data_IF_203206063886
#
_entry.id   IF_203206063886
#
_cell.length_a   1.000
_cell.length_b   1.000
_cell.length_c   1.000
_cell.angle_alpha   90.00
_cell.angle_beta   90.00
_cell.angle_gamma   90.00
#
_symmetry.space_group_name_H-M   'P 1'
#
loop_
_entity.id
_entity.type
_entity.pdbx_description
1 polymer ?
#
# COMPACT_ATOMS: atom_id res chain seq x y z
N UNK A 1 2.59 24.85 13.66
CA UNK A 1 2.80 25.15 15.29
C UNK A 1 2.67 24.73 16.64
N UNK A 2 2.90 25.21 17.41
CA UNK A 2 2.97 24.09 19.22
C UNK A 2 3.51 22.83 18.78
N UNK A 3 4.98 22.76 18.97
CA UNK A 3 5.81 22.74 20.55
C UNK A 3 5.84 21.48 20.88
N UNK A 4 7.55 21.03 21.16
CA UNK A 4 7.49 20.02 21.77
C UNK A 4 7.48 19.79 23.37
N UNK A 5 6.65 19.09 24.27
CA UNK A 5 6.98 18.59 25.38
C UNK A 5 8.28 18.21 26.15
N UNK A 6 9.11 19.28 26.22
CA UNK A 6 10.42 19.13 27.40
C UNK A 6 9.42 19.28 28.45
N UNK A 7 9.77 18.04 29.43
CA UNK A 7 9.76 18.64 31.24
C UNK A 7 9.33 17.10 31.44
N UNK A 8 10.15 16.27 31.75
CA UNK A 8 9.95 15.14 33.01
C UNK A 8 11.18 15.60 33.64
N UNK A 9 11.17 15.61 35.24
CA UNK A 9 12.20 16.14 35.73
C UNK A 9 13.16 15.57 36.21
N UNK A 10 14.35 15.54 36.85
CA UNK A 10 15.99 14.75 37.44
C UNK A 10 15.07 14.80 38.82
N UNK A 11 15.38 13.61 39.06
CA UNK A 11 14.97 12.82 40.17
C UNK A 11 16.42 12.53 40.90
N UNK A 12 17.29 13.24 41.48
CA UNK A 12 18.83 12.50 41.86
C UNK A 12 17.77 11.53 42.97
N UNK A 13 19.00 10.57 42.96
CA UNK A 13 19.17 9.73 44.37
C UNK A 13 20.26 9.13 44.08
N UNK A 14 20.83 9.46 44.91
CA UNK A 14 22.77 8.93 45.31
C UNK A 14 22.56 7.80 46.48
N UNK A 15 23.58 6.64 45.73
CA UNK A 15 24.15 5.83 47.09
C UNK A 15 24.84 4.91 46.12
N UNK A 16 25.46 3.83 46.97
CA UNK A 16 27.20 4.27 46.11
C UNK A 16 27.37 2.56 45.19
N UNK A 17 28.18 3.13 44.89
CA UNK A 17 29.94 1.83 43.94
C UNK A 17 29.41 0.28 44.12
N UNK A 18 29.80 -0.36 42.97
CA UNK A 18 30.49 -1.91 42.58
C UNK A 18 29.48 -3.13 42.76
N UNK A 19 29.36 -3.04 41.66
CA UNK A 19 28.75 -4.38 41.03
C UNK A 19 27.90 -4.53 40.17
N UNK A 20 29.16 -5.06 38.78
CA UNK A 20 29.39 -5.45 37.83
C UNK A 20 27.94 -6.97 37.79
N UNK A 21 27.07 -6.32 37.73
CA UNK A 21 26.41 -7.59 37.54
C UNK A 21 26.48 -7.60 35.91
N UNK A 22 26.86 -8.86 35.38
CA UNK A 22 27.31 -9.21 33.49
C UNK A 22 25.71 -9.74 33.58
N UNK A 23 25.27 -8.55 32.86
CA UNK A 23 23.69 -8.80 32.03
C UNK A 23 24.11 -10.00 30.90
N UNK A 24 23.40 -10.53 31.00
CA UNK A 24 23.45 -12.25 30.20
C UNK A 24 22.95 -11.27 28.67
N UNK A 25 23.80 -10.94 27.38
CA UNK A 25 23.57 -10.68 26.59
C UNK A 25 22.47 -11.17 25.64
N UNK A 26 21.12 -10.30 26.22
CA UNK A 26 20.27 -10.64 25.26
C UNK A 26 20.69 -10.76 23.80
N UNK A 27 21.33 -11.62 23.11
CA UNK A 27 21.40 -11.59 22.07
C UNK A 27 19.68 -11.27 20.99
N UNK A 28 19.86 -9.72 20.65
CA UNK A 28 19.22 -9.46 19.85
C UNK A 28 18.65 -10.09 18.76
N UNK A 29 17.79 -11.16 18.70
CA UNK A 29 17.71 -11.54 17.27
C UNK A 29 17.01 -10.54 16.57
N UNK A 30 18.06 -10.67 15.42
CA UNK A 30 17.13 -10.50 14.33
C UNK A 30 16.31 -10.76 13.98
N UNK A 31 14.93 -10.51 13.82
CA UNK A 31 13.74 -11.17 13.06
C UNK A 31 14.60 -10.49 11.48
N UNK A 32 15.11 -11.71 10.80
CA UNK A 32 15.16 -11.81 9.42
C UNK A 32 14.19 -11.61 9.21
N UNK A 33 13.21 -10.56 8.62
CA UNK A 33 11.91 -10.70 7.59
C UNK A 33 12.45 -11.50 6.72
N UNK A 34 12.32 -13.00 6.57
CA UNK A 34 12.53 -13.77 5.36
C UNK A 34 11.00 -13.13 4.81
N UNK A 35 11.42 -12.30 3.30
CA UNK A 35 10.87 -12.03 2.47
C UNK A 35 10.89 -12.87 1.73
N UNK A 36 9.84 -14.15 2.09
CA UNK A 36 9.62 -15.30 0.90
C UNK A 36 9.24 -14.67 -0.35
N UNK A 37 10.40 -14.99 -1.21
CA UNK A 37 10.26 -14.49 -2.53
C UNK A 37 9.42 -15.60 -3.31
N UNK A 38 8.27 -15.35 -3.01
CA UNK A 38 7.35 -16.59 -4.07
C UNK A 38 7.31 -16.18 -5.51
N UNK A 39 7.33 -17.45 -6.00
CA UNK A 39 7.46 -17.49 -7.32
C UNK A 39 5.99 -17.76 -8.06
N UNK A 40 5.76 -16.31 -8.58
CA UNK A 40 4.42 -16.07 -8.78
C UNK A 40 3.86 -16.63 -9.76
N UNK A 41 5.01 -17.17 -11.12
CA UNK A 41 4.71 -18.06 -11.80
C UNK A 41 4.03 -19.51 -11.65
N UNK A 42 4.58 -19.91 -10.46
CA UNK A 42 4.13 -21.38 -10.33
C UNK A 42 3.84 -20.89 -8.59
N UNK A 43 2.82 -20.25 -8.42
CA UNK A 43 1.99 -19.96 -7.15
C UNK A 43 0.87 -21.43 -6.85
N UNK A 44 1.43 -22.13 -5.64
CA UNK A 44 0.95 -23.28 -5.46
C UNK A 44 0.05 -22.99 -3.98
N UNK A 45 0.27 -22.27 -2.94
CA UNK A 45 -0.32 -22.00 -1.78
C UNK A 45 -1.17 -21.20 -1.65
N UNK A 46 -2.44 -21.05 -1.20
CA UNK A 46 -2.91 -19.95 -0.94
C UNK A 46 -2.25 -18.56 -0.53
N UNK A 47 -1.49 -19.08 0.33
CA UNK A 47 -0.56 -17.62 0.78
C UNK A 47 0.43 -17.05 -0.59
N UNK A 48 1.05 -17.95 -1.29
CA UNK A 48 2.04 -17.62 -2.40
C UNK A 48 1.12 -16.84 -3.26
N UNK A 49 -0.47 -16.94 -3.63
CA UNK A 49 -1.46 -16.68 -4.44
C UNK A 49 -1.75 -15.30 -3.98
N UNK A 50 -2.19 -14.88 -2.77
CA UNK A 50 -1.73 -14.03 -1.84
C UNK A 50 -1.21 -12.86 -2.40
N UNK A 51 0.57 -13.17 -1.87
CA UNK A 51 1.81 -12.46 -2.02
C UNK A 51 1.68 -11.90 -3.33
N UNK A 52 1.36 -13.03 -4.21
CA UNK A 52 1.81 -13.07 -5.57
C UNK A 52 0.73 -11.92 -6.16
N UNK A 53 -0.72 -11.58 -5.15
CA UNK A 53 -2.07 -10.90 -6.20
C UNK A 53 -1.50 -9.41 -5.72
N UNK A 54 -1.05 -9.63 -3.97
CA UNK A 54 -0.72 -7.85 -3.39
C UNK A 54 0.15 -7.19 -4.37
N UNK A 55 1.34 -8.19 -4.86
CA UNK A 55 2.78 -7.79 -5.51
C UNK A 55 1.86 -7.16 -6.96
N UNK A 56 1.17 -7.75 -7.34
CA UNK A 56 0.34 -7.06 -9.06
C UNK A 56 -0.52 -5.97 -8.27
N UNK A 57 -1.04 -6.27 -7.72
CA UNK A 57 -2.38 -4.95 -7.16
C UNK A 57 -1.15 -3.17 -6.89
N UNK A 58 0.04 -3.89 -5.89
CA UNK A 58 1.03 -3.02 -5.74
C UNK A 58 1.66 -2.08 -6.79
N UNK A 59 1.81 -2.59 -7.82
CA UNK A 59 2.46 -2.60 -9.09
C UNK A 59 1.00 -1.70 -9.80
N UNK A 60 0.00 -2.22 -10.19
CA UNK A 60 -0.63 -1.63 -10.80
C UNK A 60 -1.49 -0.08 -10.15
N UNK A 61 -1.06 0.20 -8.74
CA UNK A 61 -1.65 1.10 -7.63
C UNK A 61 -0.31 2.17 -8.54
N UNK A 62 0.51 1.61 -8.10
CA UNK A 62 2.26 2.84 -8.60
C UNK A 62 2.26 3.18 -9.68
N UNK A 63 1.68 2.22 -10.83
CA UNK A 63 1.47 3.03 -12.27
C UNK A 63 0.22 4.15 -12.51
N UNK A 64 -0.50 3.78 -11.78
CA UNK A 64 -1.89 3.99 -11.42
C UNK A 64 -1.60 5.90 -11.32
N UNK A 65 -1.29 5.97 -9.75
CA UNK A 65 -0.19 7.03 -9.21
C UNK A 65 0.57 7.76 -10.25
N UNK A 66 1.46 7.07 -10.75
CA UNK A 66 2.39 7.80 -11.71
C UNK A 66 1.71 8.35 -13.04
N UNK A 67 0.93 7.77 -13.43
CA UNK A 67 0.06 8.17 -14.89
C UNK A 67 -0.48 9.13 -14.47
N UNK A 68 -1.53 9.67 -13.07
CA UNK A 68 -2.39 10.45 -12.54
C UNK A 68 -1.51 11.90 -12.24
N UNK A 69 0.02 11.60 -11.54
CA UNK A 69 1.07 12.89 -11.64
C UNK A 69 1.27 13.17 -13.19
N UNK A 70 1.03 12.45 -14.07
CA UNK A 70 1.62 13.07 -15.47
C UNK A 70 0.78 14.00 -15.96
N UNK A 71 -0.39 13.17 -15.55
CA UNK A 71 -1.76 13.90 -15.91
C UNK A 71 -2.26 15.12 -15.33
N UNK A 72 -2.41 15.39 -14.43
CA UNK A 72 -3.05 16.59 -13.69
C UNK A 72 -2.51 17.80 -13.47
N UNK A 73 -0.58 17.69 -13.66
CA UNK A 73 -0.28 19.02 -13.89
C UNK A 73 -0.55 19.66 -15.68
N UNK A 74 -0.91 18.72 -16.74
CA UNK A 74 -1.32 19.39 -17.99
C UNK A 74 -2.43 19.84 -17.82
N UNK A 75 -3.32 19.52 -17.21
CA UNK A 75 -5.12 20.33 -17.08
C UNK A 75 -5.19 21.39 -16.57
N UNK A 76 -5.78 22.66 -17.06
CA UNK A 76 -6.48 23.22 -16.21
C UNK A 76 -7.04 22.78 -15.11
N UNK A 77 -7.34 23.85 -14.08
CA UNK A 77 -8.22 24.24 -12.89
C UNK A 77 -8.94 23.91 -12.95
N UNK A 78 -9.89 23.76 -13.86
CA UNK A 78 -11.55 23.19 -13.79
C UNK A 78 -11.29 21.16 -14.50
N UNK A 79 -10.77 21.55 -15.10
CA UNK A 79 -10.11 19.89 -15.65
C UNK A 79 -9.60 19.05 -14.50
N UNK A 80 -8.69 19.28 -13.82
CA UNK A 80 -8.24 19.30 -12.80
C UNK A 80 -9.38 18.60 -11.69
N UNK A 81 -10.21 19.47 -11.46
CA UNK A 81 -11.23 19.28 -9.99
C UNK A 81 -11.92 18.21 -10.52
N UNK A 82 -12.25 17.81 -12.27
CA UNK A 82 -13.20 17.13 -12.71
C UNK A 82 -12.34 15.77 -11.87
N UNK A 83 -10.86 15.61 -12.40
CA UNK A 83 -10.47 14.44 -12.73
C UNK A 83 -10.16 13.67 -10.91
N UNK A 84 -9.82 15.13 -10.27
CA UNK A 84 -9.81 14.34 -8.53
C UNK A 84 -11.42 14.29 -7.94
N UNK A 85 -12.55 14.97 -8.67
CA UNK A 85 -13.71 13.92 -8.21
C UNK A 85 -13.97 12.81 -8.70
N UNK A 86 -13.38 12.46 -10.17
CA UNK A 86 -13.66 11.28 -10.80
C UNK A 86 -12.83 9.99 -10.24
N UNK A 87 -11.84 10.60 -9.57
CA UNK A 87 -10.42 9.40 -8.88
C UNK A 87 -11.11 8.91 -7.80
N UNK A 88 -11.71 10.19 -7.24
CA UNK A 88 -12.36 9.68 -5.40
C UNK A 88 -13.46 8.49 -5.81
N UNK A 89 -14.77 8.88 -6.75
CA UNK A 89 -15.75 8.00 -7.23
C UNK A 89 -15.30 6.81 -7.73
N UNK A 90 -13.72 6.79 -8.35
CA UNK A 90 -13.44 5.53 -9.02
C UNK A 90 -12.77 4.54 -7.84
N UNK A 91 -12.36 5.14 -6.75
CA UNK A 91 -11.95 4.54 -5.93
C UNK A 91 -13.33 4.00 -5.05
N UNK A 92 -14.12 4.74 -4.55
CA UNK A 92 -15.28 3.45 -3.79
C UNK A 92 -15.95 2.62 -5.13
N UNK A 93 -15.89 2.97 -6.55
CA UNK A 93 -16.38 2.02 -7.43
C UNK A 93 -15.43 0.79 -7.01
N UNK A 94 -13.98 1.01 -7.28
CA UNK A 94 -13.15 0.06 -6.79
C UNK A 94 -13.34 -0.91 -5.66
N UNK A 95 -13.79 -0.38 -4.29
CA UNK A 95 -13.56 -0.99 -3.41
C UNK A 95 -14.65 -1.77 -3.37
N UNK A 96 -16.03 -1.17 -3.96
CA UNK A 96 -17.44 -1.87 -3.87
C UNK A 96 -17.39 -3.29 -4.60
N UNK A 97 -16.83 -3.16 -5.90
CA UNK A 97 -16.80 -3.92 -6.53
C UNK A 97 -15.97 -4.98 -6.90
N UNK A 98 -14.74 -4.97 -5.73
CA UNK A 98 -13.93 -5.74 -5.15
C UNK A 98 -14.29 -6.60 -4.17
N UNK A 99 -15.03 -6.14 -3.38
CA UNK A 99 -15.73 -6.48 -2.25
C UNK A 99 -17.03 -7.42 -2.33
N UNK A 100 -17.67 -6.99 -3.59
CA UNK A 100 -18.68 -7.58 -4.17
C UNK A 100 -17.96 -9.07 -5.09
N UNK A 101 -16.97 -9.05 -5.44
CA UNK A 101 -16.46 -10.00 -6.79
C UNK A 101 -15.68 -11.13 -5.65
N UNK A 102 -14.91 -10.71 -4.77
CA UNK A 102 -14.43 -11.14 -3.39
C UNK A 102 -15.38 -12.24 -2.70
N UNK A 103 -17.09 -11.80 -2.40
CA UNK A 103 -17.87 -12.57 -1.92
C UNK A 103 -17.97 -13.57 -2.06
N UNK A 104 -17.84 -14.04 -3.41
CA UNK A 104 -18.11 -15.57 -4.07
C UNK A 104 -17.34 -16.55 -3.30
N UNK A 105 -16.26 -15.88 -2.26
CA UNK A 105 -15.19 -17.06 -1.63
C UNK A 105 -15.35 -16.59 -0.11
N UNK A 106 -16.73 -16.15 0.01
CA UNK A 106 -16.45 -15.57 1.56
C UNK A 106 -16.17 -16.40 2.68
N UNK A 107 -15.14 -16.18 3.68
CA UNK A 107 -14.64 -17.32 4.57
C UNK A 107 -14.00 -17.63 4.42
N UNK A 108 -13.41 -17.99 3.11
CA UNK A 108 -12.81 -19.16 2.81
C UNK A 108 -10.79 -18.19 2.42
N UNK A 109 -9.77 -19.13 2.75
CA UNK A 109 -8.90 -18.67 2.30
C UNK A 109 -8.14 -17.84 1.10
N UNK A 110 -9.37 -17.91 0.11
CA UNK A 110 -9.24 -17.89 -1.50
C UNK A 110 -9.89 -15.89 -1.57
N UNK A 111 -11.13 -15.65 -0.47
CA UNK A 111 -11.31 -14.53 -0.78
C UNK A 111 -10.02 -13.26 -0.83
N UNK A 112 -9.08 -13.25 -0.08
CA UNK A 112 -8.44 -12.15 -0.31
C UNK A 112 -7.46 -12.06 -1.17
N UNK A 113 -7.11 -13.28 -1.73
CA UNK A 113 -6.77 -13.66 -3.15
C UNK A 113 -7.48 -12.66 -3.83
N UNK A 114 -8.64 -13.10 -4.11
CA UNK A 114 -9.63 -13.03 -4.66
C UNK A 114 -9.66 -11.23 -5.04
N UNK A 115 -9.99 -10.71 -3.98
CA UNK A 115 -10.01 -9.13 -3.80
C UNK A 115 -9.02 -8.53 -3.90
N UNK A 116 -7.80 -9.31 -3.91
CA UNK A 116 -6.65 -8.25 -4.37
C UNK A 116 -5.96 -8.61 -5.64
N UNK A 117 -6.44 -9.60 -6.41
CA UNK A 117 -6.55 -10.17 -7.82
C UNK A 117 -7.37 -8.66 -8.69
N UNK A 118 -8.78 -8.55 -8.32
CA UNK A 118 -9.74 -7.74 -8.49
C UNK A 118 -9.21 -6.37 -8.67
N UNK A 119 -8.71 -5.86 -7.30
CA UNK A 119 -7.82 -4.72 -7.10
C UNK A 119 -7.32 -4.02 -7.93
N UNK A 120 -6.36 -5.27 -8.55
CA UNK A 120 -5.27 -4.91 -9.62
C UNK A 120 -5.76 -4.97 -10.90
N UNK A 121 -7.01 -5.55 -10.75
CA UNK A 121 -7.78 -5.68 -12.53
C UNK A 121 -8.25 -4.39 -12.83
N UNK A 122 -8.94 -3.66 -11.61
CA UNK A 122 -9.54 -2.77 -12.04
C UNK A 122 -8.80 -1.29 -11.86
N UNK A 123 -7.70 -1.36 -10.98
CA UNK A 123 -6.79 -0.50 -11.31
C UNK A 123 -5.86 -0.51 -12.65
N UNK A 124 -5.83 -1.51 -13.26
CA UNK A 124 -4.74 -1.27 -14.41
C UNK A 124 -5.89 -1.01 -15.41
N UNK A 125 -7.25 -1.37 -15.38
CA UNK A 125 -8.29 -0.66 -16.54
C UNK A 125 -8.05 1.11 -16.18
N UNK A 126 -8.29 1.61 -14.91
CA UNK A 126 -8.15 2.99 -14.74
C UNK A 126 -6.77 3.42 -15.59
N UNK A 127 -5.41 2.55 -15.21
CA UNK A 127 -4.44 3.10 -15.95
C UNK A 127 -4.76 3.59 -17.26
N UNK A 128 -4.88 2.35 -18.10
CA UNK A 128 -5.71 2.46 -19.80
C UNK A 128 -6.27 3.99 -19.46
N UNK A 129 -6.83 4.03 -18.90
CA UNK A 129 -8.12 5.32 -19.13
C UNK A 129 -7.56 6.87 -18.98
N UNK A 130 -6.55 6.68 -17.77
CA UNK A 130 -6.13 8.03 -17.56
C UNK A 130 -4.59 7.69 -18.57
N UNK A 131 -3.86 6.94 -18.89
CA UNK A 131 -2.78 7.07 -20.28
C UNK A 131 -3.71 7.64 -21.45
N UNK A 132 -5.12 6.95 -21.50
CA UNK A 132 -5.77 8.10 -23.07
C UNK A 132 -6.24 8.95 -22.69
N UNK A 133 -6.71 9.69 -21.56
CA UNK A 133 -6.67 10.99 -21.01
C UNK A 133 -5.34 11.95 -21.72
N UNK A 134 -4.35 11.49 -21.00
CA UNK A 134 -2.53 11.94 -20.85
C UNK A 134 -2.60 11.93 -22.58
N UNK A 135 -2.77 11.03 -23.40
CA UNK A 135 -2.46 10.84 -24.67
C UNK A 135 -3.36 12.33 -25.55
N UNK A 136 -4.49 12.45 -25.36
CA UNK A 136 -5.47 13.57 -25.55
C UNK A 136 -4.57 14.77 -25.43
N UNK A 137 -4.35 14.99 -24.18
CA UNK A 137 -3.48 16.70 -24.01
C UNK A 137 -2.23 16.67 -24.24
N UNK A 138 -1.84 15.42 -24.52
CA UNK A 138 -0.13 15.51 -25.26
C UNK A 138 -0.47 15.82 -27.04
N UNK A 139 -1.54 16.11 -27.44
CA UNK A 139 -1.30 15.73 -28.84
C UNK A 139 -3.06 16.70 -28.80
N UNK A 140 -2.94 17.78 -29.05
CA UNK A 140 -4.58 18.53 -28.49
C UNK A 140 -4.75 18.71 -29.94
#
# INVERSE_FOLDING_TARGET
MKLRSTLQKAALISLPILGIVALPNLARGSSDKIAQISNCNNAQTTYEMRVCADRSYKAADKKLNQVYRQLKPKLGKSQQKKLVNAQLAWIQFRDKTCKFRSSFAAGGTLEPVLELGCLADVTEKRVKDLEGALEIVNNP
#
